data_IF_326848275569
#
_entry.id   IF_326848275569
#
_cell.length_a   1.000
_cell.length_b   1.000
_cell.length_c   1.000
_cell.angle_alpha   90.00
_cell.angle_beta   90.00
_cell.angle_gamma   90.00
#
_symmetry.space_group_name_H-M   'P 1'
#
loop_
_entity.id
_entity.type
_entity.pdbx_description
1 polymer ?
#
# COMPACT_ATOMS: atom_id res chain seq x y z
N UNK A 1 23.95 -20.38 1.70
CA UNK A 1 22.79 -19.18 2.09
C UNK A 1 21.91 -20.27 0.90
N UNK A 2 20.63 -20.07 1.26
CA UNK A 2 19.70 -21.06 0.37
C UNK A 2 19.45 -19.84 -1.37
N UNK A 3 18.83 -20.75 -2.03
CA UNK A 3 18.19 -20.03 -3.27
C UNK A 3 16.62 -19.31 -2.97
N UNK A 4 16.65 -20.01 -2.04
CA UNK A 4 14.59 -19.34 -1.34
C UNK A 4 15.20 -17.76 -0.99
N UNK A 5 16.67 -17.96 0.14
CA UNK A 5 16.69 -16.35 0.93
C UNK A 5 17.56 -15.51 -0.45
N UNK A 6 17.84 -15.62 -1.64
CA UNK A 6 18.33 -14.74 -2.47
C UNK A 6 17.74 -14.18 -3.15
N UNK A 7 16.07 -14.81 -3.83
CA UNK A 7 15.13 -14.52 -4.27
C UNK A 7 13.97 -13.93 -3.06
N UNK A 8 14.11 -14.26 -1.83
CA UNK A 8 13.29 -13.34 -1.00
C UNK A 8 14.39 -11.82 -0.69
N UNK A 9 14.78 -11.91 -0.30
CA UNK A 9 15.91 -10.88 -0.28
C UNK A 9 16.29 -9.57 -1.41
N UNK A 10 16.58 -10.58 -2.66
CA UNK A 10 16.75 -9.78 -3.99
C UNK A 10 15.71 -9.20 -4.29
N UNK A 11 13.63 -9.93 -4.02
CA UNK A 11 13.27 -8.87 -4.54
C UNK A 11 11.42 -8.83 -3.39
N UNK A 12 11.20 -9.85 -3.13
CA UNK A 12 10.08 -9.86 -2.16
C UNK A 12 10.16 -9.51 -0.61
N UNK A 13 11.30 -9.57 -0.05
CA UNK A 13 11.79 -8.58 0.93
C UNK A 13 11.66 -6.63 0.78
N UNK A 14 12.72 -6.12 -0.36
CA UNK A 14 12.03 -4.98 -0.78
C UNK A 14 10.95 -4.49 -0.62
N UNK A 15 10.09 -4.77 -1.37
CA UNK A 15 8.73 -4.66 -2.45
C UNK A 15 7.76 -4.78 -1.16
N UNK A 16 7.89 -5.68 -0.22
CA UNK A 16 7.08 -6.09 0.78
C UNK A 16 7.39 -4.93 1.79
N UNK A 17 8.62 -4.87 2.08
CA UNK A 17 8.29 -3.32 2.98
C UNK A 17 7.93 -2.16 2.73
N UNK A 18 8.22 -1.82 1.30
CA UNK A 18 7.95 -0.72 0.87
C UNK A 18 6.20 -0.17 0.59
N UNK A 19 5.53 -1.67 0.61
CA UNK A 19 4.22 -1.83 0.52
C UNK A 19 3.71 -1.55 1.83
N UNK A 20 4.06 -2.18 3.07
CA UNK A 20 3.73 -2.11 4.41
C UNK A 20 4.16 -0.53 4.82
N UNK A 21 5.21 0.09 4.51
CA UNK A 21 5.56 1.70 5.24
C UNK A 21 4.61 2.33 4.39
N UNK A 22 4.45 2.23 2.93
CA UNK A 22 2.95 2.86 2.31
C UNK A 22 1.74 2.99 3.13
N UNK A 23 1.19 1.47 3.49
CA UNK A 23 -0.02 1.00 4.34
C UNK A 23 0.34 1.93 5.89
N UNK A 24 1.61 1.98 6.74
CA UNK A 24 1.91 2.73 7.88
C UNK A 24 1.25 4.03 6.94
N UNK A 25 1.75 4.44 6.32
CA UNK A 25 1.52 5.93 6.02
C UNK A 25 0.09 6.22 5.70
N UNK A 26 -0.60 5.86 5.11
CA UNK A 26 -2.08 5.72 5.07
C UNK A 26 -3.07 6.06 6.61
N UNK A 27 -2.25 4.97 7.30
CA UNK A 27 -3.11 4.69 8.84
C UNK A 27 -2.61 6.15 9.50
N UNK A 28 -1.25 6.31 9.36
CA UNK A 28 -1.23 8.04 10.16
C UNK A 28 -2.63 9.10 9.24
N UNK A 29 -2.63 9.21 7.92
CA UNK A 29 -3.07 10.17 7.09
C UNK A 29 -4.77 9.95 7.72
N UNK A 30 -5.33 8.25 7.60
CA UNK A 30 -6.65 8.09 7.97
C UNK A 30 -6.88 8.55 9.69
N UNK A 31 -6.20 8.66 10.33
CA UNK A 31 -6.33 9.12 12.05
C UNK A 31 -6.53 10.67 11.91
N UNK A 32 -5.10 10.86 11.22
CA UNK A 32 -5.49 12.85 10.98
C UNK A 32 -6.72 13.19 10.14
N UNK A 33 -7.47 12.48 9.56
CA UNK A 33 -8.48 12.66 8.80
C UNK A 33 -9.69 12.43 9.78
N UNK A 34 -9.89 11.43 10.75
CA UNK A 34 -10.77 11.58 12.02
C UNK A 34 -10.69 12.72 12.93
N UNK A 35 -9.34 12.27 13.21
CA UNK A 35 -8.91 13.56 14.35
C UNK A 35 -9.94 15.16 13.71
N UNK A 36 -9.42 15.57 12.99
CA UNK A 36 -9.94 16.83 11.83
C UNK A 36 -11.55 16.80 11.67
N UNK A 37 -11.97 15.85 11.40
CA UNK A 37 -13.54 15.49 11.43
C UNK A 37 -14.19 16.02 13.05
N UNK A 38 -13.01 15.36 13.72
CA UNK A 38 -13.87 15.38 15.68
C UNK A 38 -13.47 16.78 16.17
N UNK A 39 -12.10 17.47 15.11
CA UNK A 39 -12.16 19.16 15.50
C UNK A 39 -13.63 20.10 15.18
N UNK A 40 -14.14 19.31 14.15
CA UNK A 40 -15.65 20.53 13.62
C UNK A 40 -16.37 20.21 13.95
N UNK A 41 -16.57 18.86 15.55
CA UNK A 41 -17.74 18.26 16.08
C UNK A 41 -18.73 17.22 15.15
N UNK A 42 -17.33 16.51 14.30
CA UNK A 42 -18.34 15.14 13.80
C UNK A 42 -17.31 13.89 13.93
N UNK A 43 -18.11 12.71 13.90
CA UNK A 43 -17.59 11.76 14.07
C UNK A 43 -17.44 11.60 12.60
N UNK A 44 -16.47 11.08 12.12
CA UNK A 44 -15.80 10.19 11.12
C UNK A 44 -15.72 8.80 11.30
N UNK A 45 -16.22 7.82 11.17
CA UNK A 45 -16.51 6.55 10.71
C UNK A 45 -15.91 6.07 9.72
N UNK A 46 -14.67 5.25 9.27
CA UNK A 46 -14.49 4.45 8.06
C UNK A 46 -14.38 3.15 7.93
N UNK A 47 -14.57 2.77 9.35
CA UNK A 47 -14.24 1.24 9.44
C UNK A 47 -16.01 0.33 9.43
N UNK A 48 -17.12 1.35 10.17
CA UNK A 48 -18.45 1.12 10.52
C UNK A 48 -19.19 1.03 9.20
N UNK A 49 -18.72 1.16 7.54
CA UNK A 49 -19.50 1.66 7.03
C UNK A 49 -19.02 1.26 5.79
N UNK A 50 -19.70 -0.02 5.07
CA UNK A 50 -19.15 -1.14 4.76
C UNK A 50 -18.54 -1.15 3.13
N UNK A 51 -18.20 -0.32 2.78
CA UNK A 51 -18.31 0.43 1.30
C UNK A 51 -17.23 1.06 0.94
N UNK A 52 -16.78 1.89 2.51
CA UNK A 52 -16.08 3.03 2.53
C UNK A 52 -14.37 3.09 1.22
N UNK A 53 -14.09 2.05 2.10
CA UNK A 53 -12.46 1.51 1.81
C UNK A 53 -13.05 1.52 0.47
N UNK A 54 -13.92 0.61 -0.29
CA UNK A 54 -13.89 0.20 -1.75
C UNK A 54 -14.32 2.01 -2.25
N UNK A 55 -14.72 2.56 -2.26
CA UNK A 55 -15.27 3.72 -2.50
C UNK A 55 -14.26 5.00 -2.90
N UNK A 56 -13.19 4.85 -1.63
CA UNK A 56 -11.73 4.97 -1.49
C UNK A 56 -10.82 5.25 -2.36
N UNK A 57 -11.08 3.61 -2.98
CA UNK A 57 -9.90 3.01 -3.57
C UNK A 57 -10.54 2.89 -5.30
N UNK A 58 -11.75 2.91 -5.63
CA UNK A 58 -12.39 2.37 -6.76
C UNK A 58 -13.17 4.25 -7.47
N UNK A 59 -14.08 4.11 -6.47
CA UNK A 59 -15.05 5.16 -6.56
C UNK A 59 -14.80 6.83 -6.04
N UNK A 60 -13.76 7.53 -6.46
CA UNK A 60 -13.15 8.60 -5.35
C UNK A 60 -14.40 10.01 -5.39
N UNK A 61 -15.20 9.51 -6.54
CA UNK A 61 -16.73 10.43 -6.38
C UNK A 61 -17.46 10.22 -5.34
N UNK A 62 -17.68 9.01 -4.99
CA UNK A 62 -17.95 7.93 -4.44
C UNK A 62 -18.37 8.53 -2.40
N UNK A 63 -16.80 8.44 -2.97
CA UNK A 63 -16.17 8.83 -1.48
C UNK A 63 -16.62 9.58 -0.61
N UNK A 64 -16.88 10.80 -1.12
CA UNK A 64 -17.85 12.24 -0.59
C UNK A 64 -19.32 11.86 -0.71
N UNK A 65 -19.85 11.43 0.51
CA UNK A 65 -21.55 11.60 -0.32
C UNK A 65 -21.93 12.77 0.22
N UNK A 66 -23.24 13.25 -0.44
CA UNK A 66 -24.07 14.58 0.27
C UNK A 66 -24.39 14.93 1.54
N UNK A 67 -24.76 13.68 1.76
CA UNK A 67 -25.26 13.39 3.16
C UNK A 67 -23.66 13.97 4.39
N UNK A 68 -22.62 13.81 4.00
CA UNK A 68 -21.31 14.32 5.08
C UNK A 68 -21.92 15.73 5.27
N UNK A 69 -21.17 15.58 6.34
CA UNK A 69 -21.31 17.22 7.27
C UNK A 69 -19.52 17.74 6.63
N UNK A 70 -19.69 19.23 7.09
CA UNK A 70 -18.64 19.72 6.77
C UNK A 70 -17.46 18.85 7.47
N UNK A 71 -17.47 18.51 7.99
CA UNK A 71 -16.35 17.68 9.44
C UNK A 71 -16.07 16.25 8.42
N UNK A 72 -16.74 16.06 8.31
CA UNK A 72 -16.58 14.30 7.31
C UNK A 72 -16.32 14.88 5.86
N UNK A 73 -16.89 15.77 5.33
CA UNK A 73 -16.08 16.29 3.91
C UNK A 73 -14.24 16.57 4.12
N UNK A 74 -14.00 17.49 5.14
CA UNK A 74 -13.08 17.64 5.12
C UNK A 74 -11.88 16.36 5.33
N UNK A 75 -12.64 15.75 6.14
CA UNK A 75 -11.34 14.84 6.61
C UNK A 75 -11.15 13.68 5.50
N UNK A 76 -12.43 13.37 4.50
CA UNK A 76 -12.10 12.77 3.17
C UNK A 76 -11.44 13.41 2.24
N UNK A 77 -11.77 14.29 2.12
CA UNK A 77 -10.81 15.36 1.52
C UNK A 77 -9.11 14.99 1.53
N UNK A 78 -8.99 15.18 2.42
CA UNK A 78 -7.79 15.15 3.09
C UNK A 78 -7.15 13.60 2.76
N UNK A 79 -7.50 12.73 2.72
CA UNK A 79 -7.40 11.37 2.27
C UNK A 79 -7.47 11.00 0.71
N UNK A 80 -8.58 11.80 -0.31
CA UNK A 80 -8.38 11.44 -1.64
C UNK A 80 -7.13 12.82 -1.95
N UNK A 81 -6.31 13.23 -1.23
CA UNK A 81 -5.44 13.85 -1.64
C UNK A 81 -4.14 13.21 -1.76
N UNK A 82 -4.04 12.36 -0.30
CA UNK A 82 -2.88 11.49 -0.43
C UNK A 82 -3.16 9.88 -1.48
N UNK A 83 -4.40 9.74 -1.91
CA UNK A 83 -4.98 8.55 -2.91
C UNK A 83 -3.89 8.41 -3.63
N UNK A 84 -3.72 9.36 -4.89
CA UNK A 84 -2.98 8.52 -6.14
C UNK A 84 -1.74 8.80 -5.40
N UNK A 85 -1.06 9.59 -4.47
CA UNK A 85 0.69 9.09 -4.06
C UNK A 85 0.38 7.93 -3.49
N UNK A 86 -0.34 7.28 -3.23
CA UNK A 86 -0.56 5.87 -2.22
C UNK A 86 -1.25 5.10 -3.19
N UNK A 87 -1.46 4.90 -4.36
CA UNK A 87 -1.63 4.12 -5.28
C UNK A 87 -0.14 4.39 -6.32
N UNK A 88 0.25 5.20 -6.56
CA UNK A 88 1.69 5.38 -7.38
C UNK A 88 2.90 4.39 -6.34
N UNK A 89 2.64 4.39 -4.56
CA UNK A 89 3.77 3.46 -4.12
C UNK A 89 3.26 1.79 -4.25
N UNK A 90 2.03 1.96 -4.17
CA UNK A 90 1.42 0.21 -4.19
C UNK A 90 1.69 -0.05 -5.09
N UNK A 91 1.74 0.32 -6.84
CA UNK A 91 1.97 0.01 -7.91
C UNK A 91 3.59 -0.39 -7.76
N UNK A 92 4.26 0.74 -7.05
CA UNK A 92 5.97 0.53 -7.17
C UNK A 92 6.42 -0.73 -6.25
N UNK A 93 5.43 -0.52 -5.27
CA UNK A 93 5.89 -2.14 -4.58
C UNK A 93 5.62 -3.37 -5.27
N UNK A 94 4.72 -3.25 -5.76
CA UNK A 94 3.82 -4.75 -6.58
C UNK A 94 5.23 -5.08 -8.16
N UNK A 95 5.74 -4.22 -8.64
CA UNK A 95 6.46 -3.85 -9.60
C UNK A 95 8.01 -4.59 -9.14
N UNK A 96 7.97 -3.98 -7.88
CA UNK A 96 9.10 -4.32 -7.40
C UNK A 96 9.54 -6.27 -7.26
N UNK A 97 8.16 -6.08 -6.06
CA UNK A 97 8.09 -8.06 -5.73
C UNK A 97 8.23 -8.84 -7.22
N UNK A 98 7.32 -8.52 -8.12
CA UNK A 98 7.17 -9.36 -9.39
C UNK A 98 7.95 -9.58 -10.01
N UNK A 99 8.95 -8.12 -10.65
CA UNK A 99 10.42 -8.25 -11.22
C UNK A 99 11.45 -9.25 -10.20
N UNK A 100 11.47 -8.77 -8.85
CA UNK A 100 12.43 -9.17 -8.05
C UNK A 100 12.19 -10.82 -7.85
N UNK A 101 11.04 -11.11 -7.75
CA UNK A 101 10.68 -12.52 -7.58
C UNK A 101 11.70 -13.86 -8.80
N UNK A 102 11.20 -12.99 -9.87
CA UNK A 102 12.43 -14.15 -11.32
C UNK A 102 13.36 -13.58 -11.23
N UNK A 103 13.90 -12.48 -11.11
CA UNK A 103 15.67 -12.14 -11.04
C UNK A 103 15.92 -13.14 -10.06
N UNK A 104 15.88 -12.86 -8.70
CA UNK A 104 16.07 -14.43 -7.70
C UNK A 104 16.01 -15.71 -8.23
N UNK A 105 14.49 -15.90 -8.69
CA UNK A 105 15.01 -17.46 -9.35
C UNK A 105 15.68 -17.51 -10.16
N UNK A 106 15.50 -16.51 -11.60
CA UNK A 106 17.07 -16.52 -12.45
C UNK A 106 18.18 -17.02 -12.02
N UNK A 107 19.09 -15.88 -10.43
CA UNK A 107 20.37 -16.01 -10.31
C UNK A 107 20.42 -17.12 -9.26
N UNK A 108 19.16 -17.77 -8.93
CA UNK A 108 19.74 -19.03 -8.11
C UNK A 108 19.31 -20.58 -9.31
N UNK A 109 18.53 -19.96 -10.46
CA UNK A 109 19.12 -21.41 -11.15
C UNK A 109 20.53 -21.07 -11.84
N UNK A 110 20.71 -19.72 -12.32
CA UNK A 110 22.42 -19.86 -12.72
C UNK A 110 23.47 -19.88 -11.68
N UNK A 111 23.07 -19.29 -10.07
CA UNK A 111 23.69 -20.14 -9.36
C UNK A 111 23.99 -21.63 -9.08
N UNK A 112 22.92 -22.25 -8.74
CA UNK A 112 22.59 -23.91 -9.25
C UNK A 112 23.61 -24.47 -10.12
N UNK A 113 23.50 -23.62 -11.41
CA UNK A 113 24.58 -24.23 -12.27
C UNK A 113 26.13 -24.17 -12.36
N UNK A 114 26.48 -23.09 -11.95
CA UNK A 114 27.97 -23.00 -11.47
C UNK A 114 28.15 -23.85 -10.51
N UNK A 115 27.46 -23.89 -9.62
CA UNK A 115 28.41 -24.69 -8.38
C UNK A 115 28.37 -25.68 -8.77
N UNK A 116 27.74 -26.53 -9.58
CA UNK A 116 27.38 -27.98 -9.71
C UNK A 116 28.18 -28.43 -11.67
N UNK A 117 29.45 -27.01 -12.04
CA UNK A 117 29.92 -27.14 -12.59
C UNK A 117 31.60 -27.25 -12.11
N UNK A 118 31.53 -26.41 -11.10
CA UNK A 118 32.71 -27.10 -10.49
C UNK A 118 33.07 -27.96 -10.02
N UNK A 119 34.01 -28.90 -10.02
CA UNK A 119 34.45 -30.06 -9.29
C UNK A 119 34.85 -29.97 -8.31
#
# INVERSE_FOLDING_TARGET
>A
MDIVSYGFFGGAAPGSTYFLITLFRLRKVKIEAVELARQQGEFLDFDSSENQSYDFLLNPQKFIKPTDGPGARSGKNLLLSVRDKTWKRIWIAMILTTVGIPLGMFLAVASNEYFLRQP
#
